data_IF_152597591157
#
_entry.id   IF_152597591157
#
_cell.length_a   1.000
_cell.length_b   1.000
_cell.length_c   1.000
_cell.angle_alpha   90.00
_cell.angle_beta   90.00
_cell.angle_gamma   90.00
#
_symmetry.space_group_name_H-M   'P 1'
#
loop_
_entity.id
_entity.type
_entity.pdbx_description
1 polymer ?
#
# COMPACT_ATOMS: atom_id res chain seq x y z
N UNK A 1 -35.59 58.66 -27.94
CA UNK A 1 -35.30 57.33 -28.47
C UNK A 1 -33.94 57.15 -27.85
N UNK A 2 -33.70 56.08 -27.07
CA UNK A 2 -32.97 54.23 -27.76
C UNK A 2 -31.71 54.40 -28.25
N UNK A 3 -30.91 53.94 -27.81
CA UNK A 3 -30.49 52.23 -27.00
C UNK A 3 -29.10 52.30 -26.05
N UNK A 4 -29.32 51.90 -24.98
CA UNK A 4 -28.35 51.02 -24.34
C UNK A 4 -27.70 50.17 -25.19
N UNK A 5 -26.21 50.34 -25.61
CA UNK A 5 -25.09 49.64 -26.24
C UNK A 5 -25.00 48.45 -24.90
N UNK A 6 -24.80 47.26 -24.88
CA UNK A 6 -24.67 46.64 -24.14
C UNK A 6 -23.13 45.59 -23.99
N UNK A 7 -23.51 45.39 -22.03
CA UNK A 7 -22.47 44.36 -21.83
C UNK A 7 -21.05 43.39 -22.52
N UNK A 8 -20.13 43.53 -22.97
CA UNK A 8 -19.48 42.34 -23.06
C UNK A 8 -18.12 42.17 -22.37
N UNK A 9 -18.42 41.54 -20.45
CA UNK A 9 -17.43 41.33 -19.89
C UNK A 9 -16.98 39.81 -20.18
N UNK A 10 -16.07 39.73 -20.76
CA UNK A 10 -15.15 38.91 -21.46
C UNK A 10 -14.55 38.11 -19.83
N UNK A 11 -15.75 36.90 -19.13
CA UNK A 11 -14.95 36.07 -18.07
C UNK A 11 -14.57 35.36 -18.93
N UNK A 12 -12.81 35.22 -18.91
CA UNK A 12 -12.05 34.34 -19.21
C UNK A 12 -12.15 33.39 -18.10
N UNK A 13 -13.05 32.50 -18.47
CA UNK A 13 -12.36 31.42 -17.29
C UNK A 13 -11.34 30.58 -18.11
N UNK A 14 -9.92 30.88 -17.04
CA UNK A 14 -8.74 30.17 -17.39
C UNK A 14 -9.16 28.84 -16.13
N UNK A 15 -9.81 27.91 -16.41
CA UNK A 15 -9.54 26.72 -16.16
C UNK A 15 -8.52 26.52 -16.16
N UNK A 16 -8.09 26.56 -15.02
CA UNK A 16 -6.93 25.74 -13.96
C UNK A 16 -7.25 24.16 -13.72
N UNK A 17 -7.63 23.37 -14.88
CA UNK A 17 -7.72 22.02 -14.19
C UNK A 17 -6.18 21.87 -13.96
N UNK A 18 -5.46 21.67 -12.60
CA UNK A 18 -4.95 21.44 -11.75
C UNK A 18 -5.12 20.16 -11.68
N UNK A 19 -5.09 19.48 -12.88
CA UNK A 19 -4.67 17.91 -12.59
C UNK A 19 -3.37 17.51 -11.31
N UNK A 20 -4.12 17.41 -9.93
CA UNK A 20 -3.54 17.25 -8.89
C UNK A 20 -2.55 16.31 -9.05
N UNK A 21 -1.42 16.08 -9.42
CA UNK A 21 0.04 15.36 -9.21
C UNK A 21 0.47 15.46 -8.02
N UNK A 22 -0.32 15.28 -6.87
CA UNK A 22 0.39 15.30 -5.58
C UNK A 22 1.42 14.62 -5.41
N UNK A 23 2.27 15.41 -4.96
CA UNK A 23 3.60 14.37 -4.19
C UNK A 23 2.77 13.46 -2.52
N UNK A 24 3.48 12.20 -2.84
CA UNK A 24 3.18 11.56 -1.31
C UNK A 24 2.66 12.68 0.32
N UNK A 25 1.46 12.17 0.64
CA UNK A 25 1.70 13.31 2.14
C UNK A 25 1.51 12.61 3.25
N UNK A 26 2.17 12.44 3.91
CA UNK A 26 2.74 11.79 5.56
C UNK A 26 0.57 11.91 6.15
N UNK A 27 0.29 11.41 6.61
CA UNK A 27 -1.34 11.49 7.25
C UNK A 27 -0.99 11.87 9.04
N UNK A 28 -0.22 10.73 9.55
CA UNK A 28 -0.13 10.80 11.25
C UNK A 28 1.08 12.08 11.56
N UNK A 29 1.33 12.24 12.73
CA UNK A 29 2.65 12.65 13.20
C UNK A 29 3.56 11.84 13.64
N UNK A 30 3.60 10.87 13.62
CA UNK A 30 4.90 9.74 13.85
C UNK A 30 5.38 9.70 12.51
N UNK A 31 4.12 9.58 11.03
CA UNK A 31 4.29 9.37 9.69
C UNK A 31 5.11 10.49 9.60
N UNK A 32 4.79 11.83 9.95
CA UNK A 32 5.38 13.44 9.18
C UNK A 32 6.52 13.19 9.32
N UNK A 33 7.05 12.62 10.81
CA UNK A 33 7.92 13.32 11.57
C UNK A 33 9.22 11.84 10.91
N UNK A 34 8.77 10.87 10.53
CA UNK A 34 9.63 9.50 9.98
C UNK A 34 9.76 10.00 8.69
N UNK A 35 8.43 10.62 7.81
CA UNK A 35 9.06 10.89 6.20
C UNK A 35 9.95 12.19 6.33
N UNK A 36 10.07 13.23 6.98
CA UNK A 36 10.74 14.42 6.77
C UNK A 36 12.19 14.00 7.10
N UNK A 37 12.59 12.81 7.70
CA UNK A 37 13.68 12.34 7.78
C UNK A 37 14.29 11.42 6.82
N UNK A 38 13.44 10.46 6.40
CA UNK A 38 13.50 9.36 5.45
C UNK A 38 14.39 9.58 4.08
N UNK A 39 15.01 9.29 4.16
CA UNK A 39 15.91 8.61 2.62
C UNK A 39 14.94 7.72 1.67
N UNK A 40 14.44 8.63 0.99
CA UNK A 40 13.03 8.12 -0.66
C UNK A 40 13.39 7.56 -1.65
N UNK A 41 14.91 7.60 -1.77
CA UNK A 41 15.59 7.22 -2.92
C UNK A 41 16.93 6.16 -2.39
N UNK A 42 16.85 5.36 -1.73
CA UNK A 42 17.97 5.02 -1.22
C UNK A 42 16.91 3.26 -1.52
N UNK A 43 17.27 2.18 -2.22
CA UNK A 43 16.35 1.09 -2.06
C UNK A 43 17.32 -0.14 -1.61
N UNK A 44 16.34 -0.74 -1.52
CA UNK A 44 16.45 -2.66 -1.27
C UNK A 44 18.09 -2.71 -1.85
N UNK A 45 18.33 -2.67 -2.82
CA UNK A 45 19.84 -3.31 -3.63
C UNK A 45 20.88 -2.44 -2.94
N UNK A 46 20.51 -1.05 -2.85
CA UNK A 46 21.13 0.01 -2.12
C UNK A 46 21.81 -0.67 -1.08
N UNK A 47 20.73 -0.72 -0.01
CA UNK A 47 21.16 -1.60 0.97
C UNK A 47 21.45 -2.61 1.00
N UNK A 48 22.05 -3.47 0.28
CA UNK A 48 22.70 -4.63 0.09
C UNK A 48 23.85 -4.31 -0.12
N UNK A 49 24.30 -3.66 -1.41
CA UNK A 49 25.32 -3.16 -1.96
C UNK A 49 26.53 -2.35 -1.13
N UNK A 50 25.91 -1.51 0.04
CA UNK A 50 26.33 -0.97 1.16
C UNK A 50 25.62 -0.69 2.13
N UNK A 51 25.16 -1.69 2.82
CA UNK A 51 24.91 -1.94 4.18
C UNK A 51 25.87 -1.41 5.18
N UNK A 52 26.78 -1.58 5.59
CA UNK A 52 27.60 -0.79 6.14
C UNK A 52 27.70 1.10 6.95
N UNK A 53 27.51 1.82 5.77
CA UNK A 53 27.22 2.94 5.46
C UNK A 53 25.55 3.57 5.83
N UNK A 54 24.68 2.38 4.70
CA UNK A 54 23.24 2.86 5.33
C UNK A 54 22.60 2.37 6.53
N UNK A 55 22.86 1.71 7.30
CA UNK A 55 22.63 0.80 8.54
C UNK A 55 21.85 1.63 9.72
N UNK A 56 22.56 3.01 9.35
CA UNK A 56 22.01 3.68 10.84
C UNK A 56 20.46 4.97 9.81
N UNK A 57 20.87 4.91 8.20
CA UNK A 57 20.00 5.35 7.62
C UNK A 57 18.53 5.48 7.97
N UNK A 58 17.68 6.69 8.02
CA UNK A 58 16.09 6.54 7.97
C UNK A 58 15.67 5.88 6.38
N UNK A 59 15.40 5.23 5.77
CA UNK A 59 14.47 4.67 4.54
C UNK A 59 13.40 4.85 5.05
N UNK A 60 12.84 4.94 3.48
CA UNK A 60 10.84 4.86 3.06
C UNK A 60 11.13 3.62 2.19
N UNK A 61 10.18 2.89 2.25
CA UNK A 61 10.14 1.97 1.74
C UNK A 61 8.10 1.49 1.46
N UNK A 62 8.03 1.20 0.30
CA UNK A 62 6.83 0.31 -0.27
C UNK A 62 6.71 -0.92 -0.95
N UNK A 63 5.61 -1.32 -0.35
CA UNK A 63 5.17 -3.19 -1.06
C UNK A 63 4.05 -3.39 -0.31
N UNK A 64 4.29 -4.44 -1.17
CA UNK A 64 2.62 -5.02 -0.41
C UNK A 64 2.90 -6.12 0.47
N UNK A 65 2.24 -6.42 1.90
CA UNK A 65 2.73 -7.25 3.06
C UNK A 65 2.43 -8.82 2.45
N UNK A 66 2.99 -9.54 2.70
CA UNK A 66 3.03 -11.49 2.13
C UNK A 66 2.47 -11.50 3.94
N UNK A 67 3.05 -11.64 4.73
CA UNK A 67 2.85 -11.96 5.65
C UNK A 67 2.83 -11.19 7.26
N UNK A 68 2.28 -10.93 7.69
CA UNK A 68 2.04 -10.25 9.55
C UNK A 68 2.11 -11.41 10.91
N UNK A 69 2.97 -11.15 11.33
CA UNK A 69 2.96 -11.60 12.89
C UNK A 69 2.85 -10.98 13.88
N UNK A 70 2.51 -11.80 14.89
CA UNK A 70 1.97 -10.28 16.06
C UNK A 70 2.20 -11.11 17.24
N UNK A 71 3.25 -10.71 18.48
CA UNK A 71 3.33 -10.76 19.01
C UNK A 71 3.33 -9.94 20.88
N UNK A 72 2.70 -10.24 21.55
CA UNK A 72 2.19 -9.26 22.52
C UNK A 72 3.34 -9.65 24.32
N UNK A 73 3.64 -8.98 24.54
CA UNK A 73 4.19 -8.86 25.83
C UNK A 73 3.50 -7.76 26.96
N UNK A 74 4.05 -7.84 28.40
CA UNK A 74 3.32 -7.45 29.35
C UNK A 74 3.54 -5.79 28.87
N UNK A 75 4.53 -5.21 28.11
CA UNK A 75 4.36 -3.59 27.85
C UNK A 75 4.60 -3.23 26.70
N UNK A 76 4.50 -4.20 25.62
CA UNK A 76 4.47 -4.02 24.40
C UNK A 76 4.15 -4.86 23.19
N UNK A 77 3.51 -4.69 22.12
CA UNK A 77 3.01 -5.37 20.62
C UNK A 77 3.95 -5.28 20.02
N UNK A 78 4.35 -6.37 19.83
CA UNK A 78 5.65 -6.34 18.39
C UNK A 78 4.84 -7.18 17.33
N UNK A 79 5.12 -5.93 15.80
CA UNK A 79 4.94 -6.91 14.85
C UNK A 79 5.45 -6.59 13.71
N UNK A 80 5.49 -8.10 13.28
CA UNK A 80 6.54 -8.58 12.15
C UNK A 80 5.51 -8.62 10.75
N UNK A 81 6.11 -7.63 9.64
CA UNK A 81 5.47 -7.51 8.87
C UNK A 81 6.58 -8.19 7.67
N UNK A 82 6.33 -9.06 6.74
CA UNK A 82 6.84 -9.63 5.33
C UNK A 82 6.46 -9.07 4.21
N UNK A 83 7.18 -8.27 3.63
CA UNK A 83 6.63 -7.24 2.47
C UNK A 83 7.63 -7.34 1.16
N UNK A 84 6.69 -7.59 -0.02
CA UNK A 84 7.08 -8.01 -1.28
C UNK A 84 7.47 -6.20 -1.71
N UNK A 85 8.52 -5.74 -1.74
CA UNK A 85 9.02 -4.18 -2.19
C UNK A 85 8.47 -3.93 -3.58
N UNK A 86 8.13 -2.50 -3.81
CA UNK A 86 7.78 -2.21 -4.95
C UNK A 86 8.31 -0.81 -5.77
N UNK A 87 8.78 -0.79 -6.36
CA UNK A 87 9.09 0.88 -6.68
C UNK A 87 7.86 1.90 -6.55
N UNK A 88 7.71 2.68 -6.07
CA UNK A 88 7.03 4.22 -5.65
C UNK A 88 7.47 5.44 -5.75
N UNK A 89 6.74 6.15 -6.67
CA UNK A 89 7.18 7.61 -6.91
C UNK A 89 6.55 8.30 -6.22
N UNK A 90 7.38 8.78 -5.34
CA UNK A 90 7.36 9.57 -3.85
C UNK A 90 6.34 11.24 -4.41
N UNK A 91 6.89 11.55 -5.74
CA UNK A 91 6.53 12.85 -6.10
C UNK A 91 5.23 12.85 -6.81
N UNK A 92 4.87 11.76 -7.22
CA UNK A 92 3.58 11.30 -8.52
C UNK A 92 3.32 9.83 -7.92
N UNK A 93 2.15 9.94 -7.00
CA UNK A 93 1.71 8.88 -6.51
C UNK A 93 0.35 8.25 -7.42
N UNK A 94 0.02 9.07 -8.35
CA UNK A 94 -1.02 8.78 -8.70
C UNK A 94 -2.36 9.74 -9.25
N UNK A 95 -1.42 11.37 -9.91
CA UNK A 95 -2.61 12.06 -10.31
C UNK A 95 -3.78 12.11 -9.64
N UNK A 96 -3.76 12.27 -8.46
CA UNK A 96 -5.36 12.27 -7.63
C UNK A 96 -6.12 10.82 -7.69
N UNK A 97 -5.49 9.81 -8.05
CA UNK A 97 -6.06 8.76 -8.11
C UNK A 97 -5.95 7.68 -7.00
N UNK A 98 -6.11 6.29 -6.56
CA UNK A 98 -5.36 5.51 -5.55
C UNK A 98 -3.77 5.56 -5.78
N UNK A 99 -2.90 5.04 -4.76
CA UNK A 99 -1.73 5.01 -4.81
C UNK A 99 -1.37 3.98 -5.79
N UNK A 100 -0.30 4.39 -6.85
CA UNK A 100 0.49 3.56 -7.67
C UNK A 100 1.80 3.13 -7.46
N UNK A 101 1.68 1.79 -7.07
CA UNK A 101 3.31 0.97 -7.26
C UNK A 101 3.47 0.70 -8.73
N UNK A 102 5.17 0.53 -8.98
CA UNK A 102 5.27 0.08 -10.10
C UNK A 102 5.27 -1.80 -9.85
N UNK A 103 5.35 -2.57 -11.26
CA UNK A 103 5.34 -3.69 -11.23
C UNK A 103 6.68 -4.46 -11.12
N UNK A 104 7.84 -3.35 -11.32
CA UNK A 104 8.35 -4.29 -10.66
C UNK A 104 9.12 -3.79 -8.86
N UNK A 105 10.55 -4.78 -8.84
CA UNK A 105 10.28 -4.31 -7.57
C UNK A 105 11.90 -5.33 -6.75
N UNK A 106 12.39 -5.39 -5.70
CA UNK A 106 13.25 -5.36 -5.52
C UNK A 106 13.35 -6.60 -4.34
N UNK A 107 12.70 -7.38 -4.27
CA UNK A 107 12.77 -8.54 -3.44
C UNK A 107 11.94 -8.51 -2.42
N UNK A 108 11.98 -9.26 -1.44
CA UNK A 108 11.87 -8.75 0.16
C UNK A 108 12.40 -8.63 0.99
N UNK A 109 11.57 -8.15 2.31
CA UNK A 109 12.30 -7.06 2.94
C UNK A 109 11.02 -7.69 4.10
N UNK A 110 11.99 -7.49 5.61
CA UNK A 110 11.02 -7.78 6.79
C UNK A 110 11.01 -6.41 7.59
N UNK A 111 9.91 -5.84 8.39
CA UNK A 111 9.30 -4.84 9.18
C UNK A 111 9.30 -5.31 10.99
N UNK A 112 10.17 -4.60 11.04
CA UNK A 112 10.11 -4.81 12.46
C UNK A 112 9.33 -3.58 13.29
N UNK A 113 8.18 -3.39 13.84
CA UNK A 113 7.27 -2.15 14.54
C UNK A 113 6.81 -2.75 15.89
N UNK A 114 7.09 -1.56 17.23
CA UNK A 114 6.83 -2.11 18.46
C UNK A 114 5.99 -0.98 18.27
N UNK A 115 4.76 -1.11 19.20
CA UNK A 115 3.42 -0.57 19.88
C UNK A 115 3.74 -0.60 21.00
N UNK A 116 3.80 0.08 22.07
CA UNK A 116 3.71 0.56 23.59
C UNK A 116 1.74 0.41 23.81
N UNK A 117 1.59 -0.53 24.99
CA UNK A 117 0.14 -0.51 25.55
C UNK A 117 -0.25 0.89 25.98
N UNK A 118 -2.19 1.28 25.62
CA UNK A 118 -2.79 0.13 25.81
C UNK A 118 -3.22 -0.05 24.43
N UNK A 119 -2.43 -0.35 23.49
CA UNK A 119 -2.59 -0.51 22.36
C UNK A 119 -3.12 -2.24 22.52
N UNK A 120 -4.14 -2.68 21.64
CA UNK A 120 -4.37 -4.00 21.80
C UNK A 120 -3.68 -4.92 20.08
N UNK A 121 -3.53 -6.11 20.49
CA UNK A 121 -3.25 -6.96 19.14
C UNK A 121 -4.54 -6.63 18.05
N UNK A 122 -5.85 -7.04 18.95
CA UNK A 122 -7.18 -7.27 17.58
C UNK A 122 -7.52 -5.34 16.92
N UNK A 123 -7.31 -4.12 17.94
CA UNK A 123 -6.89 -3.05 17.01
C UNK A 123 -5.97 -2.96 15.69
N UNK A 124 -4.67 -3.54 16.12
CA UNK A 124 -3.46 -3.75 15.14
C UNK A 124 -4.16 -5.24 14.30
N UNK A 125 -4.78 -5.62 14.59
CA UNK A 125 -4.78 -6.88 13.44
C UNK A 125 -6.17 -6.50 12.41
N UNK A 126 -6.73 -5.49 13.01
CA UNK A 126 -7.90 -4.39 12.13
C UNK A 126 -7.36 -2.96 10.75
N UNK A 127 -6.07 -2.86 11.03
CA UNK A 127 -5.27 -2.02 10.79
C UNK A 127 -4.84 -2.73 9.22
N UNK A 128 -4.20 -3.69 9.33
CA UNK A 128 -3.87 -4.32 7.88
C UNK A 128 -3.74 -5.71 7.68
N UNK A 129 -4.12 -6.16 6.45
CA UNK A 129 -3.97 -7.37 5.98
C UNK A 129 -3.13 -7.98 4.84
N UNK A 130 -2.61 -9.12 5.03
CA UNK A 130 -1.87 -9.67 4.00
C UNK A 130 -2.62 -9.52 2.00
N UNK A 131 -2.17 -8.97 1.33
CA UNK A 131 -1.94 -8.10 0.27
C UNK A 131 -2.57 -6.03 0.35
N UNK A 132 -2.63 -6.20 1.57
CA UNK A 132 -2.44 -4.45 1.31
C UNK A 132 -1.20 -3.81 1.24
N UNK A 133 -0.80 -2.47 0.58
CA UNK A 133 0.36 -1.71 0.59
C UNK A 133 0.78 -1.05 1.76
N UNK A 134 2.04 -1.82 2.33
CA UNK A 134 2.65 -0.76 3.23
C UNK A 134 3.34 -0.31 3.41
N UNK A 135 3.25 1.35 3.36
CA UNK A 135 4.98 2.55 3.70
C UNK A 135 5.37 1.98 4.83
N UNK A 136 6.51 1.55 4.42
CA UNK A 136 7.56 1.52 5.81
C UNK A 136 8.42 2.76 5.98
N UNK A 137 8.58 2.82 7.35
CA UNK A 137 9.90 4.02 7.52
C UNK A 137 10.46 3.69 8.91
N UNK A 138 11.97 3.20 8.08
CA UNK A 138 12.80 2.52 9.40
C UNK A 138 13.87 2.47 8.71
N UNK A 139 14.95 2.22 9.76
CA UNK A 139 16.17 1.90 9.83
C UNK A 139 16.52 0.60 9.16
N UNK A 140 17.97 0.18 8.29
CA UNK A 140 18.13 -1.28 8.63
C UNK A 140 19.32 -1.70 9.44
N UNK A 141 18.50 -2.67 10.18
CA UNK A 141 19.51 -3.33 11.08
C UNK A 141 20.37 -4.51 11.12
N UNK A 142 19.94 -5.41 9.99
CA UNK A 142 20.45 -6.49 9.73
C UNK A 142 19.79 -6.90 8.63
N UNK A 143 20.59 -7.77 7.47
CA UNK A 143 20.97 -8.65 6.68
C UNK A 143 20.76 -10.21 6.85
N UNK A 144 19.37 -11.32 6.73
CA UNK A 144 19.39 -12.04 7.13
C UNK A 144 18.88 -13.17 5.86
N UNK A 145 19.53 -14.24 5.32
CA UNK A 145 19.56 -14.77 4.15
C UNK A 145 19.68 -14.07 2.93
N UNK A 146 19.52 -12.94 2.89
CA UNK A 146 19.43 -12.03 1.91
C UNK A 146 18.30 -11.09 1.94
N UNK A 147 17.14 -11.41 3.09
CA UNK A 147 16.16 -10.64 3.60
C UNK A 147 16.56 -9.14 4.70
N UNK A 148 16.50 -8.12 4.00
CA UNK A 148 16.72 -6.82 5.06
C UNK A 148 16.05 -6.50 6.24
N UNK A 149 16.05 -6.57 7.22
CA UNK A 149 14.91 -5.99 8.67
C UNK A 149 14.97 -4.42 8.28
N UNK A 150 14.05 -4.37 8.62
CA UNK A 150 13.88 -2.38 9.07
C UNK A 150 13.32 -2.45 10.81
N UNK A 151 13.93 -1.81 11.58
CA UNK A 151 12.90 -1.43 12.96
C UNK A 151 12.40 -0.15 12.17
N UNK A 152 11.16 -0.77 11.97
CA UNK A 152 10.42 0.97 11.86
C UNK A 152 10.07 1.89 12.90
N UNK A 153 10.06 3.18 12.54
CA UNK A 153 10.00 4.46 13.21
C UNK A 153 8.41 4.92 13.32
N UNK A 154 7.43 4.32 11.89
CA UNK A 154 6.37 4.56 11.60
C UNK A 154 6.42 3.51 10.52
N UNK A 155 4.42 2.76 10.63
CA UNK A 155 3.99 2.41 9.72
C UNK A 155 3.31 2.82 8.96
N UNK A 156 2.80 2.68 8.24
CA UNK A 156 1.17 2.77 7.37
C UNK A 156 1.07 1.49 6.44
N UNK A 157 0.18 1.01 6.86
CA UNK A 157 -0.94 0.26 6.00
C UNK A 157 -1.84 1.35 4.96
N UNK A 158 -1.83 0.41 3.59
CA UNK A 158 -3.29 0.94 2.53
C UNK A 158 -3.53 0.06 2.22
N UNK A 159 -4.93 0.00 1.80
CA UNK A 159 -6.09 -0.72 1.62
C UNK A 159 -5.94 -1.57 0.28
N UNK A 160 -5.68 -2.14 -0.01
CA UNK A 160 -6.02 -3.25 -1.47
C UNK A 160 -6.63 -2.19 -2.47
N UNK A 161 -7.76 -1.59 -1.54
CA UNK A 161 -8.75 -1.21 -2.93
C UNK A 161 -8.22 0.64 -3.12
N UNK A 162 -7.65 0.96 -2.42
CA UNK A 162 -6.82 1.94 -2.31
C UNK A 162 -5.32 2.15 -3.04
N UNK A 163 -4.99 1.08 -3.59
CA UNK A 163 -3.75 0.98 -4.51
C UNK A 163 -3.72 0.47 -5.95
N UNK A 164 -2.80 0.32 -6.76
CA UNK A 164 -2.82 -0.23 -7.87
C UNK A 164 -1.35 -0.49 -8.24
N UNK A 165 -1.35 -1.94 -9.25
CA UNK A 165 -0.05 -1.96 -9.37
C UNK A 165 0.30 -1.69 -11.08
N UNK A 166 1.39 -0.47 -11.47
CA UNK A 166 1.41 -0.26 -12.64
C UNK A 166 1.69 -1.50 -13.82
N UNK A 167 0.48 -1.68 -14.95
CA UNK A 167 0.75 -2.91 -15.58
C UNK A 167 -0.15 -4.38 -15.51
N UNK A 168 -0.13 -4.12 -14.14
CA UNK A 168 -1.37 -5.25 -13.74
C UNK A 168 -2.69 -4.81 -14.48
N UNK A 169 -3.45 -5.28 -15.50
CA UNK A 169 -4.85 -5.33 -16.31
C UNK A 169 -6.03 -5.46 -14.67
N UNK A 170 -6.78 -5.35 -14.67
CA UNK A 170 -7.66 -5.50 -13.55
C UNK A 170 -8.23 -7.10 -14.10
N UNK A 171 -8.06 -7.72 -13.11
CA UNK A 171 -7.97 -9.68 -13.17
C UNK A 171 -10.09 -9.18 -13.57
N UNK A 172 -10.42 -8.94 -14.86
CA UNK A 172 -11.81 -8.83 -15.43
C UNK A 172 -12.20 -10.40 -14.54
N UNK A 173 -13.35 -10.34 -13.33
CA UNK A 173 -14.00 -11.30 -12.95
C UNK A 173 -14.45 -12.34 -14.04
N UNK A 174 -13.58 -12.91 -14.08
CA UNK A 174 -13.95 -14.15 -15.17
C UNK A 174 -15.27 -14.47 -15.11
N UNK A 175 -17.06 -14.53 -15.90
CA UNK A 175 -17.78 -14.20 -15.78
C UNK A 175 -18.09 -15.54 -15.03
N UNK A 176 -18.74 -16.01 -13.89
CA UNK A 176 -18.95 -16.80 -12.93
C UNK A 176 -19.60 -17.40 -14.00
N UNK A 177 -19.11 -19.02 -14.51
CA UNK A 177 -19.54 -19.80 -15.19
C UNK A 177 -20.89 -20.54 -14.65
N UNK A 178 -21.84 -20.72 -15.26
CA UNK A 178 -23.19 -21.09 -15.16
C UNK A 178 -23.36 -22.16 -14.36
N UNK A 179 -23.17 -22.08 -12.92
CA UNK A 179 -23.50 -23.32 -11.73
C UNK A 179 -24.29 -24.18 -12.85
N UNK A 180 -23.79 -25.23 -13.44
CA UNK A 180 -24.67 -26.51 -13.95
C UNK A 180 -25.92 -26.55 -12.53
N UNK A 181 -27.26 -26.31 -13.34
CA UNK A 181 -28.33 -26.96 -12.46
C UNK A 181 -28.09 -28.81 -12.13
N UNK A 182 -28.11 -29.11 -11.01
CA UNK A 182 -28.29 -30.42 -11.12
C UNK A 182 -29.56 -31.09 -11.77
N UNK A 183 -29.16 -32.03 -12.74
CA UNK A 183 -29.45 -32.42 -13.18
C UNK A 183 -30.44 -33.39 -12.50
N UNK A 184 -31.80 -33.54 -11.89
CA UNK A 184 -33.18 -34.03 -11.17
C UNK A 184 -33.03 -35.27 -11.81
N UNK A 185 -32.44 -36.32 -11.39
CA UNK A 185 -32.87 -37.86 -11.78
C UNK A 185 -33.88 -38.34 -11.55
N UNK A 186 -34.83 -37.89 -12.76
CA UNK A 186 -36.25 -38.91 -12.52
C UNK A 186 -35.98 -40.35 -12.41
N UNK A 187 -36.43 -40.90 -11.07
CA UNK A 187 -36.61 -42.36 -10.86
C UNK A 187 -38.37 -42.52 -11.26
N UNK A 188 -38.44 -43.47 -12.33
CA UNK A 188 -39.70 -43.91 -12.68
C UNK A 188 -39.27 -45.15 -12.97
N UNK A 189 -39.51 -46.32 -12.22
CA UNK A 189 -40.26 -47.50 -12.89
C UNK A 189 -40.43 -48.61 -11.60
N UNK A 190 -42.09 -48.23 -11.43
CA UNK A 190 -42.90 -49.80 -10.69
C UNK A 190 -43.55 -50.84 -11.34
N UNK A 191 -42.94 -51.97 -11.07
CA UNK A 191 -43.38 -52.93 -11.53
C UNK A 191 -44.86 -53.82 -11.88
N UNK A 192 -45.12 -53.85 -12.87
CA UNK A 192 -46.46 -54.13 -12.87
C UNK A 192 -46.65 -55.68 -12.37
N UNK A 193 -47.07 -56.57 -12.23
CA UNK A 193 -47.87 -58.19 -11.86
C UNK A 193 -48.85 -58.01 -13.06
#
# INVERSE_FOLDING_TARGET
MIKQVACLAVLALVGCSTTRNGAYRPKSGNEKEAYARAWLDVSPDDVRKDFQSLYQTEVAWAGIIKEIEFRESEREVSVAFLVEHRNFDWKDHGGGRSYQLEAEGEGVFAVGWKVEKPTSISYLKSLADAGDMLVAYGRPVRIRKGTIQLSATAVRPISADDYSIAGAEPMAELPEEPVAEPQEKSEADAPSE
#
